data_IF_888476259312
#
_entry.id   IF_888476259312
#
_cell.length_a   1.000
_cell.length_b   1.000
_cell.length_c   1.000
_cell.angle_alpha   90.00
_cell.angle_beta   90.00
_cell.angle_gamma   90.00
#
_symmetry.space_group_name_H-M   'P 1'
#
loop_
_entity.id
_entity.type
_entity.pdbx_description
1 polymer ?
#
# COMPACT_ATOMS: atom_id res chain seq x y z
N UNK A 1 -3.59 -7.32 -4.14
CA UNK A 1 -4.55 -5.96 -3.55
C UNK A 1 -4.52 -4.44 -4.45
N UNK A 2 -6.05 -4.31 -3.88
CA UNK A 2 -6.44 -3.29 -4.65
C UNK A 2 -6.50 -2.19 -4.17
N UNK A 3 -6.21 -1.02 -4.46
CA UNK A 3 -5.85 0.33 -4.30
C UNK A 3 -7.41 1.18 -3.90
N UNK A 4 -7.54 0.93 -2.31
CA UNK A 4 -8.54 1.84 -1.71
C UNK A 4 -8.69 2.84 -1.59
N UNK A 5 -7.49 3.65 -0.96
CA UNK A 5 -7.59 5.11 -1.08
C UNK A 5 -6.00 5.66 -0.81
N UNK A 6 -5.86 6.78 -1.33
CA UNK A 6 -4.76 7.76 -1.08
C UNK A 6 -5.03 8.46 -0.40
N UNK A 7 -3.74 8.71 0.51
CA UNK A 7 -3.27 9.56 1.19
C UNK A 7 -1.85 10.24 0.81
N UNK A 8 -1.80 11.54 1.65
CA UNK A 8 -0.29 12.11 1.41
C UNK A 8 0.52 11.11 2.12
N UNK A 9 0.22 10.32 3.20
CA UNK A 9 1.77 9.35 3.75
C UNK A 9 1.79 8.26 2.58
N UNK A 10 0.89 7.58 2.50
CA UNK A 10 0.55 6.50 1.65
C UNK A 10 -0.62 6.41 1.35
N UNK A 11 -0.79 4.74 0.66
CA UNK A 11 -2.06 4.31 0.54
C UNK A 11 -2.92 3.59 0.99
N UNK A 12 -4.14 3.06 1.09
CA UNK A 12 -4.79 1.93 1.84
C UNK A 12 -4.93 1.23 0.62
N UNK A 13 -4.23 -0.23 0.51
CA UNK A 13 -4.54 -1.30 -0.37
C UNK A 13 -5.74 -2.71 0.50
N UNK A 14 -6.96 -2.66 -0.20
CA UNK A 14 -7.85 -4.02 0.01
C UNK A 14 -6.67 -5.08 -0.16
N UNK A 15 -6.58 -6.37 0.73
CA UNK A 15 -6.07 -7.56 0.70
C UNK A 15 -6.89 -8.43 0.69
N UNK A 16 -7.79 -8.48 1.22
CA UNK A 16 -9.04 -9.36 1.34
C UNK A 16 -10.30 -8.53 1.42
N UNK A 17 -11.42 -9.64 1.55
CA UNK A 17 -12.89 -8.76 1.89
C UNK A 17 -12.73 -7.95 3.42
N UNK A 18 -13.10 -6.91 3.71
CA UNK A 18 -12.81 -6.27 5.07
C UNK A 18 -11.71 -6.31 5.81
N UNK A 19 -10.33 -5.97 4.82
CA UNK A 19 -9.18 -6.12 5.65
C UNK A 19 -8.42 -5.36 4.97
N UNK A 20 -7.94 -4.11 5.42
CA UNK A 20 -7.58 -3.00 4.67
C UNK A 20 -5.73 -3.17 5.30
N UNK A 21 -4.68 -2.81 4.62
CA UNK A 21 -3.01 -2.37 5.07
C UNK A 21 -2.87 -1.24 4.17
N UNK A 22 -2.11 -0.49 4.96
CA UNK A 22 -1.35 0.80 4.84
C UNK A 22 0.27 0.43 3.59
N UNK A 23 0.18 1.08 3.27
CA UNK A 23 1.48 1.15 2.16
C UNK A 23 1.85 2.44 2.19
N UNK A 24 3.00 2.82 3.08
CA UNK A 24 3.76 3.88 3.08
C UNK A 24 4.42 4.25 2.10
N UNK A 25 4.61 5.85 2.07
CA UNK A 25 5.30 6.07 0.82
C UNK A 25 6.65 5.70 0.75
N UNK A 26 6.93 5.87 1.57
CA UNK A 26 8.22 5.18 1.81
C UNK A 26 8.41 3.40 1.21
N UNK A 27 7.29 3.46 1.18
CA UNK A 27 7.25 1.70 0.93
C UNK A 27 6.86 1.31 -0.56
N UNK A 28 5.85 2.48 -1.30
CA UNK A 28 5.48 2.26 -2.79
C UNK A 28 6.40 2.26 -3.75
N UNK A 29 7.86 3.05 -3.57
CA UNK A 29 8.99 2.93 -4.94
C UNK A 29 9.84 3.16 -3.88
N UNK A 30 11.21 2.03 -4.45
CA UNK A 30 12.36 2.39 -4.37
C UNK A 30 12.98 4.17 -4.17
N UNK A 31 12.80 4.52 -5.49
CA UNK A 31 12.97 5.88 -5.84
C UNK A 31 11.73 6.68 -4.38
N UNK A 32 12.45 8.05 -4.53
CA UNK A 32 11.69 9.04 -4.04
C UNK A 32 10.39 9.68 -4.78
N UNK A 33 9.41 9.04 -3.79
CA UNK A 33 7.89 9.50 -4.14
C UNK A 33 7.38 10.77 -3.64
N UNK A 34 7.08 11.76 -4.12
CA UNK A 34 6.62 13.20 -3.61
C UNK A 34 4.92 13.19 -3.75
N UNK A 35 4.48 12.46 -4.17
CA UNK A 35 3.01 12.49 -4.04
C UNK A 35 2.38 10.71 -4.30
N UNK A 36 2.11 10.03 -3.61
CA UNK A 36 1.09 8.85 -3.58
C UNK A 36 -0.01 8.91 -4.87
N UNK A 37 -0.35 10.05 -5.47
CA UNK A 37 -1.34 9.82 -6.68
C UNK A 37 -0.43 9.73 -7.72
N UNK A 38 0.76 10.43 -7.99
CA UNK A 38 1.28 10.00 -8.99
C UNK A 38 1.91 8.60 -8.97
N UNK A 39 1.71 7.69 -8.40
CA UNK A 39 2.33 6.04 -8.60
C UNK A 39 1.17 5.45 -8.72
N UNK A 40 0.01 5.53 -7.34
CA UNK A 40 -1.29 5.28 -7.60
C UNK A 40 -2.71 5.98 -7.95
N UNK A 41 -3.40 4.90 -8.62
CA UNK A 41 -4.90 5.52 -8.42
C UNK A 41 -5.85 4.80 -7.45
N UNK A 42 -6.65 5.10 -7.03
CA UNK A 42 -7.79 4.21 -6.24
C UNK A 42 -8.54 3.56 -7.52
N UNK A 43 -8.77 2.42 -6.61
CA UNK A 43 -9.33 0.93 -7.89
C UNK A 43 -8.18 0.48 -8.43
N UNK A 44 -7.06 0.93 -8.48
CA UNK A 44 -5.64 0.30 -9.09
C UNK A 44 -5.78 -1.79 -8.81
N UNK A 45 -5.19 -2.29 -9.04
CA UNK A 45 -4.60 -3.78 -8.86
C UNK A 45 -3.10 -3.85 -8.74
N UNK A 46 -2.89 -4.07 -7.30
CA UNK A 46 -1.32 -3.92 -7.32
C UNK A 46 -0.75 -5.13 -6.32
N UNK A 47 0.50 -5.60 -6.23
CA UNK A 47 0.79 -6.18 -5.82
C UNK A 47 1.72 -5.47 -4.26
N UNK A 48 1.26 -6.57 -3.49
CA UNK A 48 2.08 -5.96 -1.73
C UNK A 48 2.42 -7.23 -1.18
N UNK A 49 3.46 -6.87 -0.27
CA UNK A 49 3.82 -7.90 0.45
C UNK A 49 3.21 -7.56 1.90
N UNK A 50 2.81 -8.54 2.40
CA UNK A 50 2.62 -7.97 4.05
C UNK A 50 3.56 -7.84 4.79
N UNK A 51 4.22 -7.05 5.28
CA UNK A 51 5.30 -6.47 6.28
C UNK A 51 5.17 -7.28 7.84
N UNK A 52 4.30 -6.74 8.06
CA UNK A 52 3.49 -7.20 9.50
C UNK A 52 1.72 -6.78 9.71
N UNK A 53 1.38 -7.49 10.87
CA UNK A 53 0.36 -7.16 11.26
C UNK A 53 0.41 -6.84 12.96
N UNK A 54 -0.46 -5.57 12.84
CA UNK A 54 -0.41 -5.32 14.16
C UNK A 54 -1.57 -5.93 14.76
N UNK A 55 -1.62 -5.74 16.64
CA UNK A 55 -2.15 -6.41 17.06
C UNK A 55 -3.74 -5.84 17.46
N UNK A 56 -3.46 -4.80 16.76
CA UNK A 56 -4.79 -3.44 16.37
C UNK A 56 -5.62 -4.07 15.16
N UNK A 57 -5.10 -4.94 14.54
CA UNK A 57 -5.30 -5.58 13.44
C UNK A 57 -4.71 -4.71 12.26
N UNK A 58 -4.33 -3.91 11.80
CA UNK A 58 -3.64 -2.60 11.08
C UNK A 58 -2.50 -3.81 10.38
N UNK A 59 -2.61 -3.75 9.01
CA UNK A 59 -1.53 -4.52 8.38
C UNK A 59 -0.94 -3.52 7.65
N UNK A 60 0.78 -3.30 7.70
CA UNK A 60 1.74 -2.85 7.26
C UNK A 60 2.17 -3.92 5.87
N UNK A 61 1.97 -2.86 4.64
CA UNK A 61 1.93 -3.45 3.25
C UNK A 61 3.43 -2.63 2.68
N UNK A 62 3.82 -3.46 2.14
CA UNK A 62 5.26 -3.22 0.88
C UNK A 62 5.04 -3.48 -0.19
N UNK A 63 5.23 -2.57 -1.44
CA UNK A 63 5.00 -2.66 -3.33
C UNK A 63 6.49 -2.99 -3.30
N UNK A 64 8.43 -2.18 -2.28
CA UNK A 64 9.05 -1.98 -2.83
C UNK A 64 9.66 -3.81 -2.70
N UNK A 65 9.17 -4.71 -1.97
CA UNK A 65 9.75 -5.65 -1.92
C UNK A 65 9.15 -6.94 -2.78
N UNK A 66 8.10 -6.56 -3.40
CA UNK A 66 7.37 -7.52 -4.32
C UNK A 66 8.17 -7.28 -6.24
N UNK A 67 8.88 -8.75 -6.02
CA UNK A 67 9.54 -8.87 -7.58
C UNK A 67 8.13 -9.09 -8.56
N UNK A 68 8.06 -8.21 -9.18
CA UNK A 68 7.41 -8.04 -10.22
C UNK A 68 6.96 -9.87 -10.97
#
# INVERSE_FOLDING_TARGET
GRVARLMDFGAFVTILPGRDGLVHISQISEERVENVADKLKEGDVVRVKVLEVDRQGRVRLSMRSVDG
#
